data_IF_427518033642
#
_entry.id   IF_427518033642
#
_cell.length_a   1.000
_cell.length_b   1.000
_cell.length_c   1.000
_cell.angle_alpha   90.00
_cell.angle_beta   90.00
_cell.angle_gamma   90.00
#
_symmetry.space_group_name_H-M   'P 1'
#
loop_
_entity.id
_entity.type
_entity.pdbx_description
1 polymer ?
#
# COMPACT_ATOMS: atom_id res chain seq x y z
N UNK A 1 29.77 -70.57 -93.42
CA UNK A 1 30.83 -69.06 -92.92
C UNK A 1 31.07 -68.85 -91.47
N UNK A 2 32.49 -68.98 -91.04
CA UNK A 2 32.83 -68.52 -89.47
C UNK A 2 33.55 -67.72 -90.04
N UNK A 3 33.20 -66.06 -90.16
CA UNK A 3 33.97 -65.35 -90.82
C UNK A 3 35.17 -64.09 -89.40
N UNK A 4 36.29 -64.75 -89.30
CA UNK A 4 37.23 -64.10 -88.70
C UNK A 4 37.25 -62.51 -88.68
N UNK A 5 37.21 -61.39 -87.94
CA UNK A 5 36.68 -60.13 -88.38
C UNK A 5 37.80 -59.47 -87.24
N UNK A 6 38.73 -59.63 -86.51
CA UNK A 6 40.02 -59.34 -86.63
C UNK A 6 41.28 -60.20 -85.95
N UNK A 7 42.52 -59.89 -86.06
CA UNK A 7 43.21 -60.59 -85.77
C UNK A 7 44.34 -59.68 -84.58
N UNK A 8 44.46 -60.30 -83.74
CA UNK A 8 45.52 -59.46 -82.10
C UNK A 8 46.53 -60.28 -82.05
N UNK A 9 47.62 -59.90 -82.74
CA UNK A 9 48.66 -60.79 -82.54
C UNK A 9 48.71 -61.68 -84.10
N UNK A 10 49.10 -62.83 -83.05
CA UNK A 10 49.18 -64.43 -83.67
C UNK A 10 47.87 -65.09 -83.56
N UNK A 11 46.64 -64.56 -82.75
CA UNK A 11 45.84 -65.53 -82.29
C UNK A 11 44.55 -65.12 -83.24
N UNK A 12 43.86 -65.96 -84.47
CA UNK A 12 42.90 -65.86 -84.99
C UNK A 12 41.43 -65.85 -83.76
N UNK A 13 40.82 -64.53 -83.87
CA UNK A 13 40.06 -64.08 -82.94
C UNK A 13 38.67 -64.12 -83.60
N UNK A 14 38.42 -65.80 -83.46
CA UNK A 14 36.76 -65.92 -83.90
C UNK A 14 35.41 -65.03 -83.35
N UNK A 15 34.26 -64.54 -83.95
CA UNK A 15 33.13 -64.21 -83.27
C UNK A 15 33.19 -64.90 -82.09
N UNK A 16 32.82 -65.75 -81.86
CA UNK A 16 32.26 -66.69 -80.50
C UNK A 16 33.63 -66.28 -79.19
N UNK A 17 34.85 -65.51 -79.54
CA UNK A 17 35.84 -65.68 -78.33
C UNK A 17 35.02 -64.09 -78.05
N UNK A 18 34.80 -63.07 -78.84
CA UNK A 18 34.84 -61.60 -78.56
C UNK A 18 33.21 -61.62 -77.76
N UNK A 19 32.04 -62.26 -78.52
CA UNK A 19 30.77 -62.83 -77.69
C UNK A 19 31.14 -62.92 -76.20
N UNK A 20 31.77 -63.77 -75.88
CA UNK A 20 32.36 -64.30 -74.66
C UNK A 20 32.85 -63.62 -73.81
N UNK A 21 33.87 -62.84 -74.15
CA UNK A 21 34.92 -61.49 -73.30
C UNK A 21 33.86 -60.34 -72.99
N UNK A 22 32.61 -60.00 -74.14
CA UNK A 22 31.95 -59.03 -73.65
C UNK A 22 30.59 -59.49 -72.51
N UNK A 23 30.42 -60.38 -72.56
CA UNK A 23 29.94 -61.26 -71.91
C UNK A 23 30.26 -61.61 -70.57
N UNK A 24 31.36 -61.91 -70.10
CA UNK A 24 32.36 -61.66 -69.01
C UNK A 24 32.45 -60.55 -68.53
N UNK A 25 32.41 -59.39 -69.53
CA UNK A 25 32.35 -58.10 -68.90
C UNK A 25 31.20 -57.06 -68.50
N UNK A 26 30.36 -58.03 -69.32
CA UNK A 26 29.15 -57.05 -68.63
C UNK A 26 28.68 -57.78 -67.56
N UNK A 27 28.82 -59.04 -66.92
CA UNK A 27 28.84 -59.65 -65.99
C UNK A 27 29.16 -59.21 -65.11
N UNK A 28 30.94 -59.18 -64.90
CA UNK A 28 31.24 -58.37 -64.05
C UNK A 28 30.94 -56.90 -63.71
N UNK A 29 30.32 -56.30 -64.45
CA UNK A 29 30.05 -54.81 -64.37
C UNK A 29 28.65 -54.93 -63.84
N UNK A 30 27.76 -55.91 -63.91
CA UNK A 30 26.50 -56.50 -63.24
C UNK A 30 26.86 -56.35 -61.70
N UNK A 31 27.69 -57.87 -61.46
CA UNK A 31 28.27 -57.68 -60.19
C UNK A 31 28.96 -56.66 -59.26
N UNK A 32 29.39 -55.57 -60.32
CA UNK A 32 30.05 -54.56 -59.29
C UNK A 32 28.83 -53.55 -59.33
N UNK A 33 28.05 -53.39 -60.14
CA UNK A 33 26.81 -52.76 -60.11
C UNK A 33 25.94 -52.88 -58.57
N UNK A 34 25.52 -54.81 -58.59
CA UNK A 34 24.48 -55.15 -57.54
C UNK A 34 25.65 -55.10 -56.12
N UNK A 35 26.88 -54.96 -55.95
CA UNK A 35 27.67 -55.00 -54.59
C UNK A 35 27.63 -53.46 -54.65
N UNK A 36 27.91 -52.36 -55.17
CA UNK A 36 27.70 -50.71 -54.88
C UNK A 36 26.36 -51.16 -54.42
N UNK A 37 25.17 -51.28 -55.15
CA UNK A 37 23.74 -51.41 -54.43
C UNK A 37 23.84 -51.74 -53.23
N UNK A 38 23.82 -52.91 -53.30
CA UNK A 38 23.72 -53.81 -51.75
C UNK A 38 25.11 -53.33 -50.81
N UNK A 39 26.05 -52.52 -51.10
CA UNK A 39 26.56 -51.35 -49.86
C UNK A 39 26.21 -50.32 -49.68
N UNK A 40 25.79 -49.60 -50.86
CA UNK A 40 24.99 -48.25 -50.67
C UNK A 40 23.58 -48.45 -49.86
N UNK A 41 22.75 -49.28 -49.80
CA UNK A 41 21.75 -49.51 -49.23
C UNK A 41 21.87 -49.36 -47.68
N UNK A 42 23.18 -50.90 -47.27
CA UNK A 42 23.27 -50.67 -46.04
C UNK A 42 23.97 -49.34 -45.22
N UNK A 43 25.04 -48.27 -45.50
CA UNK A 43 24.97 -47.32 -45.18
C UNK A 43 24.23 -46.44 -45.50
N UNK A 44 22.79 -46.32 -46.54
CA UNK A 44 21.65 -45.88 -46.47
C UNK A 44 20.37 -45.96 -45.42
N UNK A 45 20.65 -47.19 -44.62
CA UNK A 45 20.09 -47.51 -43.48
C UNK A 45 20.56 -47.31 -42.44
N UNK A 46 21.96 -46.91 -42.01
CA UNK A 46 22.77 -46.42 -40.75
C UNK A 46 22.25 -45.31 -40.85
N UNK A 47 22.50 -44.78 -41.92
CA UNK A 47 22.08 -42.63 -41.87
C UNK A 47 20.57 -42.61 -41.28
N UNK A 48 19.80 -43.28 -42.06
CA UNK A 48 18.22 -43.30 -41.47
C UNK A 48 17.79 -43.46 -40.23
N UNK A 49 18.66 -44.55 -39.35
CA UNK A 49 18.14 -45.07 -38.31
C UNK A 49 18.98 -44.13 -37.39
N UNK A 50 20.19 -43.44 -37.70
CA UNK A 50 20.94 -42.38 -36.85
C UNK A 50 19.49 -41.04 -36.91
N UNK A 51 19.19 -40.73 -37.88
CA UNK A 51 18.31 -39.85 -38.16
C UNK A 51 16.92 -39.92 -37.17
N UNK A 52 16.26 -41.31 -37.12
CA UNK A 52 15.44 -41.21 -36.31
C UNK A 52 15.55 -41.69 -34.81
N UNK A 53 16.98 -41.76 -34.57
CA UNK A 53 17.37 -41.89 -32.84
C UNK A 53 17.72 -40.57 -32.78
N UNK A 54 17.86 -39.52 -32.89
CA UNK A 54 18.10 -38.20 -33.14
C UNK A 54 16.82 -37.66 -33.28
N UNK A 55 15.73 -37.78 -33.87
CA UNK A 55 14.03 -37.29 -33.77
C UNK A 55 13.31 -38.04 -32.40
N UNK A 56 13.38 -39.08 -32.23
CA UNK A 56 13.11 -39.51 -30.80
C UNK A 56 13.75 -38.89 -29.75
N UNK A 57 15.01 -38.46 -29.69
CA UNK A 57 15.81 -38.21 -28.54
C UNK A 57 15.34 -36.54 -28.17
N UNK A 58 14.89 -35.72 -29.80
CA UNK A 58 14.40 -34.42 -29.54
C UNK A 58 13.51 -34.04 -29.17
N UNK A 59 11.87 -35.28 -29.75
CA UNK A 59 10.99 -35.63 -29.09
C UNK A 59 10.74 -35.63 -27.34
N UNK A 60 11.15 -36.36 -26.89
CA UNK A 60 11.83 -36.56 -25.85
C UNK A 60 12.23 -35.04 -25.08
N UNK A 61 12.81 -34.33 -25.32
CA UNK A 61 13.64 -33.23 -24.83
C UNK A 61 12.51 -31.88 -25.05
N UNK A 62 12.11 -32.10 -25.86
CA UNK A 62 10.39 -31.21 -26.43
C UNK A 62 9.53 -31.31 -25.09
N UNK A 63 9.06 -32.93 -25.03
CA UNK A 63 7.90 -33.32 -23.92
C UNK A 63 8.26 -33.31 -22.75
N UNK A 64 10.37 -32.98 -22.32
CA UNK A 64 10.15 -32.85 -20.99
C UNK A 64 10.33 -31.32 -20.72
N UNK A 65 10.48 -30.72 -21.87
CA UNK A 65 10.51 -28.49 -21.51
C UNK A 65 8.98 -28.33 -21.43
N UNK A 66 7.95 -29.03 -22.54
CA UNK A 66 6.99 -28.37 -22.09
C UNK A 66 6.22 -29.01 -21.06
N UNK A 67 6.20 -30.22 -20.23
CA UNK A 67 5.78 -30.62 -18.82
C UNK A 67 6.52 -29.67 -17.60
N UNK A 68 7.52 -28.98 -17.81
CA UNK A 68 8.48 -27.96 -17.22
C UNK A 68 8.10 -26.54 -17.43
N UNK A 69 7.42 -26.09 -18.42
CA UNK A 69 6.92 -25.08 -19.05
C UNK A 69 5.83 -25.27 -18.23
N UNK A 70 4.48 -26.35 -18.13
CA UNK A 70 3.23 -26.77 -17.57
C UNK A 70 3.58 -26.24 -16.43
N UNK A 71 4.47 -27.25 -15.53
CA UNK A 71 4.71 -27.20 -14.16
C UNK A 71 5.09 -25.32 -13.91
N UNK A 72 5.86 -24.65 -14.74
CA UNK A 72 6.56 -23.33 -14.35
C UNK A 72 5.14 -22.44 -14.23
N UNK A 73 4.27 -22.70 -15.33
CA UNK A 73 3.18 -22.08 -15.41
C UNK A 73 2.19 -21.83 -14.60
N UNK A 74 1.23 -22.84 -13.98
CA UNK A 74 1.11 -23.63 -12.76
C UNK A 74 1.43 -23.16 -11.87
N UNK A 75 2.60 -22.96 -11.29
CA UNK A 75 3.57 -22.50 -10.15
C UNK A 75 3.33 -20.59 -10.36
N UNK A 76 3.50 -20.31 -11.18
CA UNK A 76 3.13 -18.72 -11.32
C UNK A 76 2.36 -18.53 -11.37
N UNK A 77 1.12 -19.13 -11.62
CA UNK A 77 -0.50 -18.81 -11.60
C UNK A 77 -0.86 -19.16 -9.97
N UNK A 78 -0.34 -19.95 -9.43
CA UNK A 78 -0.51 -20.40 -7.72
C UNK A 78 -0.23 -19.13 -7.05
N UNK A 79 1.48 -18.34 -7.80
CA UNK A 79 1.57 -17.94 -7.08
C UNK A 79 1.21 -15.84 -7.25
N UNK A 80 -0.17 -15.83 -8.16
CA UNK A 80 -0.46 -14.45 -8.77
C UNK A 80 -1.74 -14.92 -8.04
N UNK A 81 -1.94 -16.00 -7.92
CA UNK A 81 -3.72 -16.07 -7.00
C UNK A 81 -3.61 -15.65 -5.92
N UNK A 82 -1.97 -16.37 -5.13
CA UNK A 82 -1.74 -15.94 -3.42
C UNK A 82 -1.41 -14.53 -2.94
N UNK A 83 -0.86 -13.58 -4.19
CA UNK A 83 -0.74 -12.28 -3.91
C UNK A 83 -2.00 -11.69 -4.15
N UNK A 84 -2.71 -11.91 -4.87
CA UNK A 84 -4.22 -11.54 -5.25
C UNK A 84 -5.18 -11.40 -3.73
N UNK A 85 -4.84 -12.68 -3.52
CA UNK A 85 -5.35 -13.19 -2.25
C UNK A 85 -4.29 -12.08 -0.82
N UNK A 86 -3.98 -11.99 -1.09
CA UNK A 86 -3.09 -11.09 -0.01
C UNK A 86 -2.95 -9.82 0.06
N UNK A 87 -3.33 -9.14 -1.42
CA UNK A 87 -3.50 -7.69 -1.71
C UNK A 87 -4.65 -7.32 -1.26
N UNK A 88 -6.11 -8.14 -1.24
CA UNK A 88 -7.63 -8.42 -1.68
C UNK A 88 -7.23 -8.08 0.33
N UNK A 89 -6.57 -8.98 0.84
CA UNK A 89 -6.48 -9.13 2.55
C UNK A 89 -6.18 -8.20 3.41
N UNK A 90 -4.64 -7.39 2.37
CA UNK A 90 -4.30 -5.94 3.12
C UNK A 90 -5.58 -4.68 2.72
N UNK A 91 -5.93 -4.64 1.67
CA UNK A 91 -7.20 -4.09 1.20
C UNK A 91 -8.18 -3.80 2.22
N UNK A 92 -8.79 -5.10 2.94
CA UNK A 92 -9.72 -5.12 3.85
C UNK A 92 -9.08 -4.58 5.03
N UNK A 93 -8.10 -5.18 5.71
CA UNK A 93 -7.36 -4.38 6.81
C UNK A 93 -6.88 -3.01 6.62
N UNK A 94 -6.87 -2.50 5.79
CA UNK A 94 -6.91 -0.96 5.47
C UNK A 94 -8.02 -0.04 5.78
N UNK A 95 -8.96 -1.03 5.11
CA UNK A 95 -10.22 -0.20 5.28
C UNK A 95 -10.85 -0.48 6.59
N UNK A 96 -10.70 -1.75 6.97
CA UNK A 96 -11.17 -1.99 8.81
C UNK A 96 -10.64 -0.88 9.65
N UNK A 97 -9.10 -0.73 9.46
CA UNK A 97 -8.06 0.20 10.26
C UNK A 97 -8.75 1.95 9.86
N UNK A 98 -8.82 2.17 8.89
CA UNK A 98 -9.46 3.49 8.65
C UNK A 98 -10.93 4.03 8.68
N UNK A 99 -11.69 2.83 8.87
CA UNK A 99 -12.83 3.04 9.36
C UNK A 99 -12.96 3.06 11.00
N UNK A 100 -12.04 2.70 11.53
CA UNK A 100 -11.80 2.45 12.93
C UNK A 100 -11.11 3.69 13.28
N UNK A 101 -10.40 4.00 12.68
CA UNK A 101 -9.79 5.39 12.96
C UNK A 101 -10.66 6.48 12.85
N UNK A 102 -11.24 7.18 11.70
CA UNK A 102 -12.13 7.64 11.32
C UNK A 102 -13.32 8.02 12.26
N UNK A 103 -13.22 6.56 12.96
CA UNK A 103 -15.06 6.72 13.79
C UNK A 103 -14.12 7.09 15.59
N UNK A 104 -12.78 6.53 15.85
CA UNK A 104 -12.11 7.12 16.98
C UNK A 104 -12.08 8.58 17.07
N UNK A 105 -11.52 9.28 15.55
CA UNK A 105 -11.15 10.93 15.97
C UNK A 105 -12.58 11.84 15.75
N UNK A 106 -13.43 10.77 14.84
CA UNK A 106 -14.63 11.44 15.27
C UNK A 106 -14.94 11.59 16.34
N UNK A 107 -15.10 10.48 17.32
CA UNK A 107 -15.70 10.55 18.97
C UNK A 107 -14.49 11.45 19.57
N UNK A 108 -13.10 11.23 19.39
CA UNK A 108 -12.37 12.32 19.89
C UNK A 108 -12.44 13.88 20.00
N UNK A 109 -12.74 14.10 18.57
CA UNK A 109 -13.33 15.54 18.18
C UNK A 109 -14.63 15.93 18.91
N UNK A 110 -15.60 15.07 19.07
CA UNK A 110 -16.88 15.27 19.53
C UNK A 110 -16.61 15.54 21.36
N UNK A 111 -15.70 14.78 21.80
CA UNK A 111 -15.68 14.73 22.95
C UNK A 111 -15.32 16.15 23.62
N UNK A 112 -13.69 16.40 22.81
CA UNK A 112 -13.31 17.43 23.00
C UNK A 112 -13.78 18.94 22.70
N UNK A 113 -14.60 18.47 21.62
CA UNK A 113 -15.83 19.81 21.05
C UNK A 113 -16.53 20.28 22.14
N UNK A 114 -17.36 19.17 23.50
CA UNK A 114 -18.09 19.24 24.33
C UNK A 114 -17.07 19.62 25.64
N UNK A 115 -16.36 19.07 25.71
CA UNK A 115 -15.24 20.06 26.90
C UNK A 115 -15.17 21.34 26.37
N UNK A 116 -14.44 21.67 25.45
CA UNK A 116 -14.57 23.48 25.25
C UNK A 116 -15.79 23.91 24.91
N UNK A 117 -16.77 23.60 25.08
CA UNK A 117 -18.03 24.43 25.31
C UNK A 117 -18.46 24.28 26.52
N UNK A 118 -18.11 23.30 27.52
CA UNK A 118 -18.07 23.27 29.36
C UNK A 118 -17.31 24.74 29.78
N UNK A 119 -16.16 24.05 29.12
CA UNK A 119 -14.72 25.20 30.08
C UNK A 119 -15.29 26.38 29.24
N UNK A 120 -15.81 27.23 28.13
CA UNK A 120 -16.13 28.55 27.61
C UNK A 120 -17.55 28.91 28.45
N UNK A 121 -18.35 27.79 28.43
CA UNK A 121 -19.24 27.95 29.86
C UNK A 121 -18.92 28.41 31.32
N UNK A 122 -18.04 28.23 31.17
CA UNK A 122 -17.87 27.89 33.14
C UNK A 122 -17.30 29.53 32.86
N UNK A 123 -16.30 29.71 32.10
CA UNK A 123 -15.59 31.02 31.88
C UNK A 123 -16.64 32.20 31.49
N UNK A 124 -17.96 31.87 30.89
CA UNK A 124 -19.05 32.69 30.91
C UNK A 124 -19.69 33.21 32.13
N UNK A 125 -19.32 31.92 32.92
CA UNK A 125 -19.92 32.33 34.38
C UNK A 125 -19.21 32.98 35.29
N UNK A 126 -17.67 33.08 35.71
CA UNK A 126 -16.97 33.51 36.04
C UNK A 126 -16.90 35.18 35.41
N UNK A 127 -16.88 35.18 34.36
CA UNK A 127 -16.92 36.62 33.64
C UNK A 127 -18.14 37.25 34.29
N UNK A 128 -19.60 36.78 34.34
CA UNK A 128 -20.04 37.54 35.10
C UNK A 128 -20.48 38.05 36.71
N UNK A 129 -19.29 36.77 37.14
CA UNK A 129 -19.46 37.34 38.87
C UNK A 129 -18.28 38.08 38.62
N UNK A 130 -17.28 38.07 38.03
CA UNK A 130 -16.10 39.02 37.35
C UNK A 130 -16.69 40.70 37.66
N UNK A 131 -17.66 40.48 36.69
CA UNK A 131 -18.55 41.98 36.15
C UNK A 131 -19.27 42.53 37.28
N UNK A 132 -19.93 41.95 37.80
CA UNK A 132 -20.65 41.81 39.31
C UNK A 132 -19.43 42.36 40.75
N UNK A 133 -18.13 41.29 40.99
CA UNK A 133 -17.94 41.99 41.52
C UNK A 133 -17.06 43.25 41.31
N UNK A 134 -16.93 43.89 39.74
CA UNK A 134 -16.45 45.33 39.61
C UNK A 134 -17.73 46.23 39.94
N UNK A 135 -18.69 45.93 39.38
CA UNK A 135 -19.79 47.11 39.92
C UNK A 135 -19.58 47.32 41.56
N UNK A 136 -19.89 46.11 42.55
CA UNK A 136 -19.93 46.25 43.63
C UNK A 136 -18.36 46.97 44.14
N UNK A 137 -17.48 47.18 43.49
CA UNK A 137 -15.90 47.76 43.71
C UNK A 137 -16.40 48.99 43.45
N UNK A 138 -17.08 49.43 42.58
CA UNK A 138 -17.21 51.07 41.68
C UNK A 138 -17.94 51.48 42.64
N UNK A 139 -19.12 50.84 43.17
CA UNK A 139 -20.15 50.92 44.36
C UNK A 139 -19.44 51.51 45.84
N UNK A 140 -18.40 51.07 46.21
CA UNK A 140 -17.81 50.45 47.41
C UNK A 140 -16.82 52.10 47.34
N UNK A 141 -16.06 52.04 45.79
CA UNK A 141 -15.40 53.59 45.83
C UNK A 141 -16.39 54.45 45.63
N UNK A 142 -17.23 55.05 45.11
CA UNK A 142 -18.04 56.06 45.33
C UNK A 142 -18.34 56.36 46.77
N UNK A 143 -19.02 54.94 47.66
CA UNK A 143 -18.92 55.39 48.81
C UNK A 143 -17.68 55.95 49.83
N UNK A 144 -16.56 55.31 49.32
CA UNK A 144 -15.35 55.82 50.34
C UNK A 144 -15.16 57.18 49.73
N UNK A 145 -14.87 57.63 48.73
CA UNK A 145 -15.04 58.78 48.26
C UNK A 145 -15.82 59.77 48.83
N UNK A 146 -17.74 59.47 48.88
CA UNK A 146 -18.03 60.20 48.95
C UNK A 146 -18.01 60.32 50.95
N UNK A 147 -17.48 59.48 51.59
CA UNK A 147 -16.88 59.53 53.13
C UNK A 147 -15.82 60.52 53.45
N UNK A 148 -14.96 60.17 52.24
CA UNK A 148 -13.94 61.04 52.55
C UNK A 148 -14.09 62.12 52.32
N UNK A 149 -15.09 62.72 51.53
CA UNK A 149 -15.15 63.87 51.03
C UNK A 149 -16.22 64.98 52.31
N UNK A 150 -17.06 64.03 52.93
CA UNK A 150 -17.58 64.15 54.46
C UNK A 150 -16.63 64.66 55.09
N UNK A 151 -15.57 63.68 55.47
CA UNK A 151 -14.72 64.02 56.40
C UNK A 151 -13.37 65.29 55.74
N UNK A 152 -13.43 65.63 54.57
CA UNK A 152 -12.54 66.45 54.64
C UNK A 152 -12.71 67.74 54.64
N UNK A 153 -14.06 67.92 54.43
CA UNK A 153 -14.90 69.47 55.04
C UNK A 153 -15.12 69.61 56.09
N UNK A 154 -14.79 70.25 56.95
CA UNK A 154 -14.55 70.89 58.57
C UNK A 154 -16.22 70.93 58.73
N UNK A 155 -16.96 71.91 58.32
CA UNK A 155 -18.89 71.36 58.61
C UNK A 155 -19.68 70.57 58.09
N UNK A 156 -19.49 69.61 57.38
CA UNK A 156 -19.92 68.64 57.05
C UNK A 156 -19.32 67.24 58.25
N UNK A 157 -18.57 67.39 58.75
CA UNK A 157 -17.16 66.35 59.46
C UNK A 157 -17.87 67.07 60.72
N UNK A 158 -18.08 68.34 61.20
CA UNK A 158 -18.88 68.85 62.30
C UNK A 158 -19.87 68.03 62.81
N UNK A 159 -21.23 68.51 61.71
CA UNK A 159 -22.34 68.48 61.62
C UNK A 159 -22.51 66.79 61.99
N UNK A 160 -21.73 66.11 61.57
CA UNK A 160 -22.08 64.43 61.06
C UNK A 160 -21.64 64.09 63.05
N UNK A 161 -20.20 64.53 63.08
CA UNK A 161 -20.07 64.05 64.57
C UNK A 161 -21.32 64.45 65.45
N UNK A 162 -22.08 65.99 65.48
CA UNK A 162 -23.09 66.35 66.31
C UNK A 162 -24.70 65.35 66.05
N UNK A 163 -24.33 64.81 65.00
CA UNK A 163 -25.73 64.34 64.56
C UNK A 163 -25.77 62.91 65.38
N UNK A 164 -24.34 62.45 65.49
CA UNK A 164 -23.79 61.28 65.96
C UNK A 164 -23.65 61.02 67.17
N UNK A 165 -23.51 62.26 67.84
CA UNK A 165 -23.34 62.72 68.97
C UNK A 165 -25.06 62.67 69.86
N UNK A 166 -25.63 63.21 69.26
CA UNK A 166 -27.36 63.57 69.46
C UNK A 166 -28.21 62.31 69.37
N UNK A 167 -27.80 61.05 68.39
CA UNK A 167 -28.39 60.12 68.22
C UNK A 167 -28.00 59.26 69.52
N UNK A 168 -26.77 59.02 69.99
CA UNK A 168 -26.37 58.28 70.94
C UNK A 168 -26.83 59.15 72.58
N UNK A 169 -27.05 60.00 72.13
CA UNK A 169 -27.47 60.90 73.80
C UNK A 169 -29.20 60.16 73.59
N UNK A 170 -30.18 60.44 72.73
CA UNK A 170 -30.89 59.93 72.45
C UNK A 170 -31.17 58.73 72.85
N UNK A 171 -30.23 57.34 72.45
CA UNK A 171 -30.42 56.19 72.92
C UNK A 171 -29.87 55.89 74.17
N UNK A 172 -29.36 56.81 74.81
CA UNK A 172 -28.54 56.13 76.29
C UNK A 172 -29.26 56.66 77.41
N UNK A 173 -30.03 58.05 77.00
CA UNK A 173 -31.03 59.02 77.84
C UNK A 173 -32.50 58.88 77.83
N UNK A 174 -33.18 58.74 79.06
CA UNK A 174 -34.64 58.80 78.82
C UNK A 174 -34.79 60.14 78.30
N UNK A 175 -36.54 60.59 77.64
CA UNK A 175 -37.09 61.37 76.79
C UNK A 175 -37.29 62.46 77.96
N UNK A 176 -36.58 63.75 77.84
CA UNK A 176 -37.08 64.53 79.17
C UNK A 176 -35.79 64.66 79.46
N UNK A 177 -35.11 64.15 79.64
CA UNK A 177 -33.73 64.36 80.52
C UNK A 177 -32.59 64.88 79.48
N UNK A 178 -32.32 65.77 78.61
CA UNK A 178 -31.40 66.78 77.93
C UNK A 178 -32.37 67.45 76.92
N UNK A 179 -31.43 68.07 76.87
CA UNK A 179 -31.97 69.17 75.39
C UNK A 179 -31.07 69.52 74.76
N UNK A 180 -31.16 69.16 73.41
CA UNK A 180 -29.93 69.96 72.18
C UNK A 180 -29.92 70.79 71.89
N UNK A 181 -28.89 71.94 71.93
CA UNK A 181 -28.53 73.23 71.48
C UNK A 181 -29.51 74.40 72.53
N UNK A 182 -28.66 74.85 73.70
CA UNK A 182 -29.71 76.27 74.22
C UNK A 182 -29.04 77.01 73.15
N UNK A 183 -29.67 77.72 72.80
CA UNK A 183 -30.31 79.08 71.87
C UNK A 183 -29.63 80.48 73.01
#
# INVERSE_FOLDING_TARGET
MNEIIFMLGDWPVRTIHALIGFGALVLGLLVVIAIVIARSGRRGAELAMAHAIRADELEERLSQVLHAQSEAAGRADAMTQALAGRQAEMARAVNERLDSVTHRVGQSMEHSTRNTMESLRALHERLGIIDSAHKNLTDLTTQVTTLRDVLANKQSRGAFGQARMEAIVQDGLPKGSYEFQFT
#
